data_IF_241233808168
#
_entry.id   IF_241233808168
#
_cell.length_a   1.000
_cell.length_b   1.000
_cell.length_c   1.000
_cell.angle_alpha   90.00
_cell.angle_beta   90.00
_cell.angle_gamma   90.00
#
_symmetry.space_group_name_H-M   'P 1'
#
loop_
_entity.id
_entity.type
_entity.pdbx_description
1 polymer ?
#
# COMPACT_ATOMS: atom_id res chain seq x y z
N UNK A 1 -37.81 3.86 8.68
CA UNK A 1 -36.98 3.83 9.06
C UNK A 1 -36.53 5.45 8.55
N UNK A 2 -35.51 5.98 9.53
CA UNK A 2 -34.97 7.36 9.14
C UNK A 2 -34.66 7.42 7.82
N UNK A 3 -35.05 8.07 6.74
CA UNK A 3 -34.73 8.19 5.47
C UNK A 3 -33.59 9.18 5.84
N UNK A 4 -32.14 9.01 5.59
CA UNK A 4 -31.41 9.96 5.47
C UNK A 4 -31.03 10.38 4.67
N UNK A 5 -30.85 11.99 4.47
CA UNK A 5 -30.61 12.90 3.04
C UNK A 5 -29.35 13.54 3.21
N UNK A 6 -28.70 14.40 2.46
CA UNK A 6 -27.53 15.28 2.23
C UNK A 6 -28.58 16.44 3.06
N UNK A 7 -27.20 17.07 3.60
CA UNK A 7 -27.87 18.10 4.78
C UNK A 7 -28.84 17.78 5.95
N UNK A 8 -29.28 16.49 5.88
CA UNK A 8 -29.78 16.16 6.61
C UNK A 8 -28.54 15.89 8.46
N UNK A 9 -29.16 15.69 9.79
CA UNK A 9 -28.52 15.80 10.84
C UNK A 9 -28.78 14.20 10.83
N UNK A 10 -27.31 13.31 11.60
CA UNK A 10 -26.78 12.51 12.05
C UNK A 10 -26.21 12.27 13.21
N UNK A 11 -26.34 11.40 14.34
CA UNK A 11 -25.36 11.09 15.69
C UNK A 11 -23.97 10.27 14.95
N UNK A 12 -22.84 10.55 15.00
CA UNK A 12 -21.67 10.07 14.99
C UNK A 12 -20.97 10.35 15.77
N UNK A 13 -19.73 9.11 15.73
CA UNK A 13 -18.29 9.79 16.57
C UNK A 13 -17.56 10.65 15.70
N UNK A 14 -17.17 11.59 16.27
CA UNK A 14 -16.34 12.70 15.57
C UNK A 14 -14.75 11.83 16.02
N UNK A 15 -14.19 12.20 15.37
CA UNK A 15 -12.45 11.31 15.99
C UNK A 15 -11.88 12.88 16.17
N UNK A 16 -12.24 13.73 16.43
CA UNK A 16 -11.45 15.19 16.46
C UNK A 16 -12.12 15.55 17.98
N UNK A 17 -13.83 15.29 18.13
CA UNK A 17 -13.99 15.81 19.49
C UNK A 17 -13.78 14.17 20.72
N UNK A 18 -14.08 13.81 20.14
CA UNK A 18 -13.86 11.75 20.56
C UNK A 18 -14.98 11.77 21.37
N UNK A 19 -16.16 12.07 20.61
CA UNK A 19 -17.75 12.23 21.46
C UNK A 19 -18.55 11.87 20.18
N UNK A 20 -19.61 11.20 20.27
CA UNK A 20 -20.76 10.94 19.28
C UNK A 20 -21.81 12.29 19.34
N UNK A 21 -21.83 12.93 18.65
CA UNK A 21 -22.31 14.30 18.46
C UNK A 21 -23.08 14.25 17.23
N UNK A 22 -24.27 15.39 17.27
CA UNK A 22 -25.02 15.67 15.61
C UNK A 22 -23.71 16.43 14.41
N UNK A 23 -23.72 15.37 13.31
CA UNK A 23 -23.20 15.88 12.15
C UNK A 23 -23.98 16.22 10.87
N UNK A 24 -23.73 16.78 10.01
CA UNK A 24 -24.22 16.83 8.94
C UNK A 24 -23.95 15.89 8.07
N UNK A 25 -24.85 15.32 6.96
CA UNK A 25 -24.84 14.29 6.12
C UNK A 25 -24.43 15.12 4.89
N UNK A 26 -22.91 15.37 4.58
CA UNK A 26 -22.24 16.07 2.86
C UNK A 26 -23.24 15.20 2.13
N UNK A 27 -22.14 13.82 2.28
CA UNK A 27 -22.69 12.74 1.42
C UNK A 27 -22.68 11.43 1.84
N UNK A 28 -24.05 10.89 0.71
CA UNK A 28 -24.55 9.67 0.68
C UNK A 28 -24.03 9.15 -0.63
N UNK A 29 -23.69 7.94 -0.62
CA UNK A 29 -23.73 6.68 -1.92
C UNK A 29 -24.86 5.66 -1.74
N UNK A 30 -25.26 5.33 -3.03
CA UNK A 30 -26.16 4.69 -2.36
C UNK A 30 -27.47 5.05 -1.51
N UNK A 31 -27.43 4.06 -1.02
CA UNK A 31 -28.41 4.28 0.84
C UNK A 31 -27.38 4.52 2.24
N UNK A 32 -26.36 4.61 1.66
CA UNK A 32 -25.38 4.74 3.35
C UNK A 32 -24.71 6.19 2.94
N UNK A 33 -24.76 6.50 3.94
CA UNK A 33 -23.71 7.89 4.53
C UNK A 33 -22.22 7.64 4.08
N UNK A 34 -21.71 8.64 3.41
CA UNK A 34 -20.52 8.09 3.16
C UNK A 34 -19.25 9.71 3.88
N UNK A 35 -20.10 10.66 4.25
CA UNK A 35 -19.13 11.57 4.58
C UNK A 35 -20.41 12.81 5.46
N UNK A 36 -19.49 13.22 6.26
CA UNK A 36 -20.48 14.04 7.39
C UNK A 36 -19.21 15.10 8.00
N UNK A 37 -20.41 16.27 8.61
CA UNK A 37 -19.64 16.74 9.19
C UNK A 37 -19.71 17.17 10.55
N UNK A 38 -18.68 17.95 11.42
CA UNK A 38 -19.35 17.74 12.59
C UNK A 38 -19.94 18.82 13.04
N UNK A 39 -21.22 19.46 13.58
CA UNK A 39 -21.86 20.38 14.08
C UNK A 39 -20.99 21.48 14.90
N UNK A 40 -19.81 20.45 16.00
CA UNK A 40 -19.60 21.26 17.34
C UNK A 40 -17.56 21.88 16.24
N UNK A 41 -17.11 21.16 15.82
CA UNK A 41 -15.48 21.45 15.53
C UNK A 41 -15.50 21.57 14.02
N UNK A 42 -16.64 21.33 13.04
CA UNK A 42 -16.41 21.67 11.40
C UNK A 42 -15.77 20.95 11.01
N UNK A 43 -15.04 19.78 11.36
CA UNK A 43 -13.98 18.69 10.72
C UNK A 43 -15.15 17.92 9.94
N UNK A 44 -14.57 17.63 8.87
CA UNK A 44 -15.28 16.71 7.89
C UNK A 44 -14.28 14.96 8.00
N UNK A 45 -15.58 13.93 8.18
CA UNK A 45 -14.80 12.49 8.14
C UNK A 45 -16.02 11.90 7.43
N UNK A 46 -15.29 10.70 7.31
CA UNK A 46 -16.27 9.65 7.19
C UNK A 46 -17.35 9.22 8.02
N UNK A 47 -18.47 8.99 7.67
CA UNK A 47 -19.65 8.42 9.15
C UNK A 47 -19.27 7.02 9.68
N UNK A 48 -19.07 7.07 10.92
CA UNK A 48 -19.16 5.99 12.48
C UNK A 48 -19.94 5.97 12.98
N UNK A 49 -20.86 5.03 12.82
CA UNK A 49 -22.07 4.83 13.81
C UNK A 49 -22.15 5.37 15.12
N UNK A 50 -22.75 5.61 16.12
CA UNK A 50 -23.00 5.27 17.47
C UNK A 50 -22.18 4.07 17.86
N UNK A 51 -21.21 3.64 18.38
CA UNK A 51 -21.22 2.14 19.08
C UNK A 51 -22.50 1.73 19.98
N UNK A 52 -22.75 0.66 19.38
CA UNK A 52 -24.15 0.33 20.01
C UNK A 52 -25.36 0.15 18.97
N UNK A 53 -25.10 0.67 18.26
CA UNK A 53 -26.36 0.67 16.71
C UNK A 53 -25.90 0.16 15.80
N UNK A 54 -25.92 -1.64 15.61
CA UNK A 54 -25.75 -2.62 14.73
C UNK A 54 -27.07 -2.39 13.67
N UNK A 55 -26.98 -0.99 13.22
CA UNK A 55 -27.67 -1.22 11.74
C UNK A 55 -26.56 -1.36 10.27
N UNK A 56 -25.49 -2.45 10.91
CA UNK A 56 -24.71 -2.72 9.84
C UNK A 56 -25.34 -3.63 8.97
N UNK A 57 -25.94 -3.85 7.54
CA UNK A 57 -25.93 -4.79 6.48
C UNK A 57 -24.78 -5.60 6.62
N UNK A 58 -24.87 -6.56 6.70
CA UNK A 58 -23.72 -7.90 6.68
C UNK A 58 -22.69 -7.12 5.49
N UNK A 59 -20.96 -7.33 6.14
CA UNK A 59 -20.24 -6.74 4.36
C UNK A 59 -20.64 -7.51 3.17
N UNK A 60 -21.20 -7.42 2.11
CA UNK A 60 -21.07 -7.24 1.32
C UNK A 60 -19.44 -7.35 0.92
N UNK A 61 -18.81 -8.34 0.41
CA UNK A 61 -17.53 -8.39 0.12
C UNK A 61 -17.15 -7.49 -1.53
N UNK A 62 -16.85 -6.47 -1.25
CA UNK A 62 -16.56 -5.54 -1.79
C UNK A 62 -15.19 -6.69 -2.14
N UNK A 63 -15.30 -6.91 -3.59
CA UNK A 63 -13.80 -7.72 -4.23
C UNK A 63 -12.80 -6.83 -3.91
N UNK A 64 -11.93 -7.58 -2.92
CA UNK A 64 -10.52 -6.93 -2.68
C UNK A 64 -10.13 -8.65 -3.69
N UNK A 65 -9.13 -8.26 -4.52
CA UNK A 65 -8.93 -9.26 -5.09
C UNK A 65 -8.08 -10.24 -4.65
N UNK A 66 -8.52 -10.88 -3.70
CA UNK A 66 -8.44 -12.01 -2.78
C UNK A 66 -7.86 -13.53 -3.81
N UNK A 67 -6.72 -13.10 -4.59
CA UNK A 67 -6.33 -14.32 -5.12
C UNK A 67 -6.66 -15.26 -3.71
N UNK A 68 -7.18 -16.81 -4.42
CA UNK A 68 -6.95 -17.56 -3.98
C UNK A 68 -8.12 -18.03 -2.40
N UNK A 69 -9.22 -17.95 -2.33
CA UNK A 69 -10.51 -18.61 -2.00
C UNK A 69 -10.22 -20.19 -2.21
N UNK A 70 -10.20 -21.06 -1.41
CA UNK A 70 -10.17 -22.68 -1.48
C UNK A 70 -11.47 -22.52 0.02
N UNK A 71 -12.62 -22.54 -0.01
CA UNK A 71 -13.33 -23.52 0.72
C UNK A 71 -13.08 -23.24 2.11
N UNK A 72 -14.41 -22.82 2.74
CA UNK A 72 -14.76 -23.41 3.86
C UNK A 72 -14.39 -24.62 4.36
N UNK A 73 -13.74 -25.18 4.95
CA UNK A 73 -13.57 -26.61 5.25
C UNK A 73 -13.33 -26.21 6.86
N UNK A 74 -14.21 -27.03 7.68
CA UNK A 74 -13.58 -27.04 9.32
C UNK A 74 -11.91 -26.35 9.64
N UNK A 75 -11.96 -25.10 10.67
CA UNK A 75 -11.14 -25.10 11.13
C UNK A 75 -10.73 -26.38 12.05
N UNK A 76 -10.35 -27.04 11.55
CA UNK A 76 -9.06 -28.30 12.46
C UNK A 76 -8.34 -27.42 12.80
N UNK A 77 -7.62 -26.63 13.51
CA UNK A 77 -6.94 -26.33 15.24
C UNK A 77 -5.82 -27.29 14.92
N UNK A 78 -5.34 -27.33 13.91
CA UNK A 78 -3.69 -28.21 13.58
C UNK A 78 -3.36 -26.97 14.56
N UNK A 79 -2.97 -26.99 16.32
CA UNK A 79 -2.60 -26.53 16.73
C UNK A 79 -1.41 -26.61 16.45
N UNK A 80 -0.21 -25.18 16.31
CA UNK A 80 1.30 -25.19 16.82
C UNK A 80 1.90 -26.33 16.53
N UNK A 81 1.76 -27.03 18.00
CA UNK A 81 2.27 -27.53 18.34
C UNK A 81 2.50 -28.86 17.70
N UNK A 82 1.26 -28.99 16.26
CA UNK A 82 1.48 -30.43 16.03
C UNK A 82 2.22 -30.47 15.00
N UNK A 83 1.90 -28.93 14.35
CA UNK A 83 2.98 -28.40 12.92
C UNK A 83 4.62 -28.49 13.76
N UNK A 84 4.72 -28.14 14.69
CA UNK A 84 6.11 -28.38 15.54
C UNK A 84 6.75 -29.79 15.88
N UNK A 85 5.37 -31.02 15.86
CA UNK A 85 5.75 -32.36 15.99
C UNK A 85 6.37 -33.01 14.96
N UNK A 86 7.93 -33.16 15.08
CA UNK A 86 8.98 -33.53 13.93
C UNK A 86 9.45 -32.51 12.91
N UNK A 87 9.84 -31.62 13.84
CA UNK A 87 10.87 -30.36 13.34
C UNK A 87 11.91 -29.65 14.39
N UNK A 88 13.39 -30.07 13.71
CA UNK A 88 14.44 -29.67 15.03
C UNK A 88 13.94 -28.67 15.05
N UNK A 89 13.47 -28.18 16.35
CA UNK A 89 13.72 -27.18 16.97
C UNK A 89 15.30 -26.09 17.94
N UNK A 90 15.75 -27.49 17.70
CA UNK A 90 17.01 -26.79 18.11
C UNK A 90 18.41 -26.59 17.47
N UNK A 91 18.21 -27.05 16.16
CA UNK A 91 18.88 -26.55 14.87
C UNK A 91 18.38 -24.96 14.22
N UNK A 92 17.66 -24.33 14.72
CA UNK A 92 16.58 -23.47 14.05
C UNK A 92 18.05 -22.13 13.98
N UNK A 93 17.84 -21.64 12.71
CA UNK A 93 19.21 -20.56 12.93
C UNK A 93 17.94 -19.22 13.74
N UNK A 94 19.18 -17.98 13.86
CA UNK A 94 18.64 -17.45 14.54
C UNK A 94 18.43 -16.15 13.56
N UNK A 95 17.25 -15.52 13.95
CA UNK A 95 16.70 -14.15 13.20
C UNK A 95 18.19 -13.21 12.18
N UNK A 96 18.19 -13.46 11.08
CA UNK A 96 18.70 -12.58 10.59
C UNK A 96 18.59 -11.33 9.27
N UNK A 97 18.17 -10.58 9.63
CA UNK A 97 17.32 -10.01 8.18
C UNK A 97 18.57 -9.86 6.82
N UNK A 98 19.58 -10.31 7.37
CA UNK A 98 20.42 -10.48 5.88
C UNK A 98 20.23 -11.95 4.89
N UNK A 99 20.03 -12.83 5.88
CA UNK A 99 19.30 -14.31 5.57
C UNK A 99 18.44 -14.44 4.89
N UNK A 100 17.93 -15.33 4.02
CA UNK A 100 17.11 -15.77 3.04
C UNK A 100 16.29 -16.81 3.31
N UNK A 101 14.76 -16.62 4.24
CA UNK A 101 14.59 -18.05 4.70
C UNK A 101 13.48 -18.53 3.80
N UNK A 102 13.23 -19.63 3.90
CA UNK A 102 12.03 -20.82 2.53
C UNK A 102 10.76 -21.27 3.60
N UNK A 103 9.67 -21.29 2.97
CA UNK A 103 8.02 -22.04 3.55
C UNK A 103 8.85 -23.23 4.08
N UNK A 104 7.78 -23.10 5.49
CA UNK A 104 8.20 -24.31 6.35
C UNK A 104 9.50 -24.41 6.94
N UNK A 105 10.36 -23.55 6.93
CA UNK A 105 11.63 -22.88 8.09
C UNK A 105 10.96 -22.64 8.94
N UNK A 106 11.93 -23.18 10.43
CA UNK A 106 12.31 -22.81 11.86
C UNK A 106 12.68 -21.85 11.89
N UNK A 107 12.52 -20.63 12.65
CA UNK A 107 13.65 -19.17 12.97
C UNK A 107 13.09 -19.09 14.65
N UNK A 108 14.46 -19.33 15.02
CA UNK A 108 14.29 -18.37 16.62
C UNK A 108 14.57 -17.09 16.16
N UNK A 109 13.79 -16.02 16.73
CA UNK A 109 13.94 -14.69 16.76
C UNK A 109 14.03 -14.81 18.28
N UNK A 110 14.53 -13.32 18.89
CA UNK A 110 14.88 -13.27 19.91
C UNK A 110 13.81 -12.27 20.85
N UNK A 111 12.69 -11.68 20.24
CA UNK A 111 11.92 -10.99 21.40
C UNK A 111 10.81 -12.12 21.02
N UNK A 112 10.34 -13.21 19.75
CA UNK A 112 9.13 -13.51 19.62
C UNK A 112 9.21 -15.10 19.92
N UNK A 113 10.73 -15.60 19.95
CA UNK A 113 10.75 -16.88 20.02
C UNK A 113 10.67 -17.77 19.27
N UNK A 114 10.31 -19.18 18.70
CA UNK A 114 10.58 -19.73 17.55
C UNK A 114 9.39 -19.72 16.83
N UNK A 115 9.51 -19.26 15.89
CA UNK A 115 8.54 -19.24 15.12
C UNK A 115 8.71 -20.34 13.22
N UNK A 116 7.21 -20.62 12.76
CA UNK A 116 7.34 -21.09 11.68
C UNK A 116 7.43 -19.81 10.14
N UNK A 117 7.97 -20.40 9.20
CA UNK A 117 7.47 -19.57 7.88
C UNK A 117 6.39 -20.10 7.37
N UNK A 118 5.32 -19.56 7.25
CA UNK A 118 4.15 -20.06 6.83
C UNK A 118 3.86 -18.93 5.59
N UNK A 119 4.75 -18.29 5.12
CA UNK A 119 4.76 -17.21 3.72
C UNK A 119 5.88 -16.81 3.53
N UNK A 120 6.20 -16.69 1.80
CA UNK A 120 7.49 -15.82 1.58
C UNK A 120 6.93 -14.61 0.54
N UNK A 121 6.91 -13.93 0.41
CA UNK A 121 6.66 -12.41 -0.14
C UNK A 121 7.88 -11.24 -0.58
N UNK A 122 8.89 -12.01 -1.38
CA UNK A 122 9.79 -10.88 -1.82
C UNK A 122 10.88 -10.75 -0.56
N UNK A 123 11.11 -9.87 -0.10
CA UNK A 123 11.92 -9.30 1.32
C UNK A 123 10.65 -9.15 2.35
N UNK A 124 9.63 -9.49 2.11
CA UNK A 124 8.99 -10.08 4.10
C UNK A 124 8.79 -11.60 3.93
N UNK A 125 8.51 -12.02 4.82
CA UNK A 125 8.54 -13.22 5.76
C UNK A 125 7.03 -13.34 6.43
N UNK A 126 6.23 -13.98 6.30
CA UNK A 126 5.15 -13.90 7.17
C UNK A 126 5.49 -15.64 8.35
N UNK A 127 5.54 -15.39 9.49
CA UNK A 127 5.93 -16.18 10.62
C UNK A 127 4.93 -16.22 11.35
N UNK A 128 4.78 -17.54 11.92
CA UNK A 128 3.63 -17.99 12.63
C UNK A 128 4.62 -17.68 13.89
N UNK A 129 3.98 -17.52 15.12
CA UNK A 129 4.72 -17.99 16.55
C UNK A 129 4.01 -18.17 17.13
N UNK A 130 3.97 -18.41 18.41
CA UNK A 130 2.99 -19.25 19.41
C UNK A 130 2.07 -18.42 19.71
N UNK A 131 2.57 -16.89 19.83
CA UNK A 131 1.29 -15.91 20.23
C UNK A 131 0.91 -15.46 19.57
N UNK A 132 1.39 -14.42 18.31
CA UNK A 132 0.92 -13.97 17.14
C UNK A 132 1.39 -14.76 15.85
N UNK A 133 0.63 -14.23 14.37
CA UNK A 133 1.56 -14.13 13.59
C UNK A 133 2.20 -12.90 13.15
N UNK A 134 3.36 -12.52 13.01
CA UNK A 134 4.22 -11.65 12.20
C UNK A 134 5.24 -11.72 11.19
N UNK A 135 5.10 -9.94 10.29
CA UNK A 135 5.41 -10.24 9.12
C UNK A 135 7.00 -9.72 9.40
N UNK A 136 8.32 -10.41 9.17
CA UNK A 136 9.75 -10.13 9.29
C UNK A 136 9.99 -9.79 8.03
N UNK A 137 11.21 -9.09 7.94
CA UNK A 137 11.89 -8.36 6.78
C UNK A 137 13.25 -9.86 6.92
N UNK A 138 13.27 -10.14 5.01
CA UNK A 138 14.49 -10.89 4.96
C UNK A 138 15.46 -10.78 3.52
N UNK A 139 16.45 -11.36 3.45
CA UNK A 139 17.14 -11.18 2.11
C UNK A 139 17.85 -9.34 2.02
N UNK A 140 17.89 -8.72 3.41
CA UNK A 140 18.40 -7.52 3.14
C UNK A 140 19.38 -7.10 2.67
N UNK A 141 20.47 -8.42 2.74
CA UNK A 141 21.38 -8.22 2.08
C UNK A 141 21.87 -8.64 0.77
N UNK A 142 20.46 -8.81 0.09
CA UNK A 142 20.83 -8.86 -1.75
C UNK A 142 21.89 -7.40 -2.03
N UNK A 143 22.44 -7.48 -3.36
CA UNK A 143 23.27 -6.54 -3.33
C UNK A 143 22.71 -5.38 -3.80
N UNK A 144 23.59 -4.00 -3.34
CA UNK A 144 22.90 -2.84 -3.11
C UNK A 144 22.61 -2.29 -4.58
N UNK A 145 21.31 -2.42 -4.94
CA UNK A 145 20.88 -1.77 -6.13
C UNK A 145 21.20 -0.38 -5.84
N UNK A 146 21.72 -0.09 -7.22
CA UNK A 146 22.34 1.54 -7.69
C UNK A 146 21.65 2.67 -6.95
N UNK A 147 22.02 3.46 -6.23
CA UNK A 147 21.64 4.60 -5.86
C UNK A 147 20.65 5.35 -6.95
N UNK A 148 19.33 5.32 -7.36
CA UNK A 148 19.24 6.61 -8.59
C UNK A 148 19.62 7.56 -7.98
N UNK A 149 20.37 7.89 -9.34
CA UNK A 149 21.07 9.43 -9.42
C UNK A 149 19.58 9.94 -10.21
N UNK A 150 19.45 11.06 -8.42
CA UNK A 150 18.39 12.02 -9.02
C UNK A 150 19.42 13.35 -9.79
N UNK A 151 18.69 13.03 -11.19
CA UNK A 151 19.27 14.37 -12.01
C UNK A 151 18.11 15.51 -11.85
N UNK A 152 18.56 16.82 -11.25
CA UNK A 152 17.78 17.30 -10.90
C UNK A 152 17.47 18.28 -12.15
N UNK A 153 16.62 18.84 -12.76
CA UNK A 153 15.87 19.65 -13.86
C UNK A 153 16.80 20.59 -14.41
N UNK A 154 17.62 20.77 -15.35
CA UNK A 154 18.03 21.86 -15.71
C UNK A 154 17.02 23.46 -16.32
N UNK A 155 17.14 23.82 -15.73
CA UNK A 155 16.39 25.07 -15.76
C UNK A 155 16.99 26.11 -17.42
N UNK A 156 15.88 25.35 -18.04
CA UNK A 156 16.10 26.62 -19.75
C UNK A 156 16.06 27.75 -19.50
N UNK A 157 17.31 28.47 -19.53
CA UNK A 157 16.63 30.34 -19.55
C UNK A 157 16.29 30.39 -20.69
N UNK A 158 14.74 30.45 -20.62
CA UNK A 158 14.10 31.37 -21.98
C UNK A 158 14.71 32.80 -21.82
N UNK A 159 15.55 33.25 -22.87
CA UNK A 159 15.83 34.66 -23.04
C UNK A 159 14.63 35.70 -22.70
N UNK A 160 14.47 36.66 -22.15
CA UNK A 160 13.97 38.45 -22.57
C UNK A 160 12.75 38.07 -23.74
N UNK A 161 11.47 37.82 -23.68
CA UNK A 161 10.12 37.92 -24.04
C UNK A 161 9.95 39.76 -24.40
N UNK A 162 10.66 39.78 -25.60
CA UNK A 162 9.97 40.87 -26.53
C UNK A 162 11.00 41.31 -27.70
N UNK A 163 10.13 40.39 -28.86
CA UNK A 163 10.23 40.97 -30.38
C UNK A 163 9.32 39.74 -31.28
N UNK A 164 8.66 40.45 -32.50
CA UNK A 164 7.35 39.61 -32.70
C UNK A 164 8.42 39.73 -33.77
N UNK A 165 8.20 38.01 -34.15
CA UNK A 165 8.99 37.16 -35.56
C UNK A 165 8.20 37.81 -36.60
N UNK A 166 9.22 38.57 -37.94
CA UNK A 166 8.74 38.90 -38.55
C UNK A 166 8.97 37.80 -39.59
N UNK A 167 8.09 36.81 -40.51
CA UNK A 167 8.10 36.26 -41.56
C UNK A 167 8.58 36.38 -42.28
N UNK A 168 9.61 35.79 -43.30
CA UNK A 168 10.42 35.80 -44.48
C UNK A 168 10.17 34.12 -44.56
N UNK A 169 9.47 33.63 -45.12
CA UNK A 169 9.60 33.55 -46.96
C UNK A 169 10.24 32.72 -47.54
N UNK A 170 10.17 31.43 -48.08
CA UNK A 170 10.02 30.10 -48.83
C UNK A 170 11.54 30.87 -49.68
N UNK A 171 12.41 29.26 -49.22
CA UNK A 171 13.11 29.60 -50.64
C UNK A 171 13.99 27.60 -50.84
N UNK A 172 13.47 27.23 -51.82
CA UNK A 172 13.66 25.46 -51.90
C UNK A 172 15.30 25.05 -52.25
N UNK A 173 14.58 23.83 -52.14
CA UNK A 173 15.78 22.16 -52.21
C UNK A 173 16.93 22.57 -53.35
N UNK A 174 18.53 22.20 -52.79
CA UNK A 174 19.08 22.00 -54.04
C UNK A 174 19.92 20.58 -53.03
N UNK A 175 20.49 19.80 -54.14
CA UNK A 175 20.76 18.53 -53.47
C UNK A 175 22.41 18.16 -52.90
N UNK A 176 22.55 16.83 -52.48
CA UNK A 176 23.94 16.86 -52.05
C UNK A 176 25.23 16.90 -52.95
N UNK A 177 26.41 17.17 -52.44
CA UNK A 177 27.58 16.89 -53.00
C UNK A 177 28.81 15.95 -51.83
N UNK A 178 29.11 14.83 -52.45
CA UNK A 178 30.31 13.82 -51.51
C UNK A 178 31.49 14.71 -51.61
N UNK A 179 31.92 14.31 -50.19
CA UNK A 179 33.48 13.85 -50.72
C UNK A 179 33.70 13.26 -49.35
N UNK A 180 34.66 12.46 -49.96
CA UNK A 180 35.35 11.57 -48.79
C UNK A 180 36.68 11.71 -48.46
N UNK A 181 37.31 10.84 -46.87
CA UNK A 181 38.35 11.40 -46.37
C UNK A 181 39.36 10.88 -46.37
N UNK A 182 40.68 11.88 -46.65
CA UNK A 182 41.46 11.61 -46.89
C UNK A 182 42.61 10.60 -46.30
N UNK A 183 43.35 9.51 -46.87
CA UNK A 183 44.23 9.23 -46.15
C UNK A 183 45.46 9.38 -46.14
N UNK A 184 46.26 9.57 -45.27
CA UNK A 184 47.53 10.04 -44.89
C UNK A 184 48.30 8.71 -44.30
N UNK A 185 49.59 8.47 -45.08
CA UNK A 185 50.18 7.60 -44.34
C UNK A 185 51.77 7.84 -43.73
#
# INVERSE_FOLDING_TARGET
MATHKVGGEVDAYCTRCKLTLAHTILAIVGTKIARVRCNTCNGDHAYRGAPGTTDRPAPTPRASRASGGLTRAEKIIISFEEQLAGRDVANAPRYSPKDTYSVDQVIQHPTFGVGLVTAVRGDKVDLTFRTDTKTLVHGRGGAPSEKPAFSPPVRQATGPADKPQVAAEEVPAEAPVEESPATGD
#
